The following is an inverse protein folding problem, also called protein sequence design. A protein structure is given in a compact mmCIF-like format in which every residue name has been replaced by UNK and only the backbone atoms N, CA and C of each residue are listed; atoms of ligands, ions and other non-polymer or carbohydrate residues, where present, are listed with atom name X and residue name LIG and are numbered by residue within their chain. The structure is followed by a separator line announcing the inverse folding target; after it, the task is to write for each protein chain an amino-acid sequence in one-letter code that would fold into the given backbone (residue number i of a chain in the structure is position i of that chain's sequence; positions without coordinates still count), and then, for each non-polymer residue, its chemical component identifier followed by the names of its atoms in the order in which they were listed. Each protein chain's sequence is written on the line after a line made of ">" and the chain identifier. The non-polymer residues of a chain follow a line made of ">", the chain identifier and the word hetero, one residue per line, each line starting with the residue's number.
data_IF_365279464950
#
_entry.id   IF_365279464950
#
_cell.length_a   1.000
_cell.length_b   1.000
_cell.length_c   1.000
_cell.angle_alpha   90.00
_cell.angle_beta   90.00
_cell.angle_gamma   90.00
#
_symmetry.space_group_name_H-M   'P 1'
#
loop_
_entity.id
_entity.type
_entity.pdbx_description
1 polymer ?
#
# COMPACT_ATOMS: atom_id res chain seq x y z
N UNK A 1 -8.94 20.77 -42.62
CA UNK A 1 -8.80 19.37 -42.32
C UNK A 1 -8.23 19.04 -40.87
N UNK A 2 -6.88 19.63 -41.28
CA UNK A 2 -6.08 19.83 -39.93
C UNK A 2 -6.20 20.12 -38.57
N UNK A 3 -7.14 20.93 -38.29
CA UNK A 3 -7.76 21.63 -37.20
C UNK A 3 -8.31 20.26 -36.25
N UNK A 4 -9.35 19.75 -37.04
CA UNK A 4 -10.06 18.57 -36.56
C UNK A 4 -9.11 17.64 -36.22
N UNK A 5 -8.22 16.89 -36.39
CA UNK A 5 -7.35 16.09 -36.18
C UNK A 5 -6.38 16.55 -34.94
N UNK A 6 -5.83 17.53 -35.44
CA UNK A 6 -4.97 18.15 -33.69
C UNK A 6 -6.21 18.12 -32.66
N UNK A 7 -7.25 18.99 -33.21
CA UNK A 7 -8.17 18.77 -31.41
C UNK A 7 -8.56 17.56 -30.86
N UNK A 8 -8.56 16.29 -31.51
CA UNK A 8 -8.89 14.89 -31.67
C UNK A 8 -7.90 14.66 -30.46
N UNK A 9 -5.99 15.44 -31.19
CA UNK A 9 -5.42 14.26 -30.54
C UNK A 9 -5.12 15.03 -29.04
N UNK A 10 -5.67 16.06 -29.23
CA UNK A 10 -5.24 17.24 -27.64
C UNK A 10 -6.34 16.51 -26.39
N UNK A 11 -7.81 16.06 -26.96
CA UNK A 11 -8.28 15.51 -26.07
C UNK A 11 -8.28 14.11 -25.60
N UNK A 12 -7.92 13.02 -26.56
CA UNK A 12 -7.31 11.89 -26.25
C UNK A 12 -5.93 12.04 -25.51
N UNK A 13 -5.03 13.28 -25.67
CA UNK A 13 -3.81 13.06 -24.20
C UNK A 13 -4.42 13.67 -23.13
N UNK A 14 -5.34 14.28 -23.12
CA UNK A 14 -5.66 15.04 -21.75
C UNK A 14 -6.52 14.06 -21.08
N UNK A 15 -7.41 13.56 -21.69
CA UNK A 15 -7.95 12.38 -21.00
C UNK A 15 -7.35 10.56 -20.42
N UNK A 16 -6.00 10.62 -21.19
CA UNK A 16 -4.99 10.03 -20.78
C UNK A 16 -3.82 10.71 -19.41
N UNK A 17 -3.72 11.44 -19.60
CA UNK A 17 -3.44 12.74 -18.66
C UNK A 17 -4.26 12.26 -17.24
N UNK A 18 -5.46 12.76 -17.44
CA UNK A 18 -6.74 12.40 -15.98
C UNK A 18 -6.83 11.26 -15.82
N UNK A 19 -6.85 10.28 -16.19
CA UNK A 19 -6.27 8.72 -16.23
C UNK A 19 -5.12 8.30 -15.54
N UNK A 20 -4.36 8.70 -15.87
CA UNK A 20 -2.36 8.51 -15.44
C UNK A 20 -2.54 9.32 -13.46
N UNK A 21 -3.50 10.79 -13.38
CA UNK A 21 -3.68 11.35 -12.54
C UNK A 21 -4.10 10.58 -11.28
N UNK A 22 -5.58 10.13 -12.13
CA UNK A 22 -6.41 9.41 -10.98
C UNK A 22 -5.82 8.47 -10.37
N UNK A 23 -4.77 8.43 -9.69
CA UNK A 23 -4.53 7.36 -8.38
C UNK A 23 -5.82 8.15 -7.93
N UNK A 24 -6.60 6.77 -7.36
CA UNK A 24 -7.80 7.03 -6.64
C UNK A 24 -6.90 7.35 -5.29
N UNK A 25 -7.07 8.31 -4.40
CA UNK A 25 -6.21 8.51 -3.29
C UNK A 25 -7.59 8.14 -2.21
N UNK A 26 -7.94 6.83 -2.21
CA UNK A 26 -8.80 6.32 -1.27
C UNK A 26 -7.76 5.73 0.19
N UNK A 27 -8.48 6.16 0.94
CA UNK A 27 -7.87 5.74 2.50
C UNK A 27 -8.31 4.37 2.68
N UNK A 28 -7.04 3.11 2.92
CA UNK A 28 -6.61 2.03 3.10
C UNK A 28 -7.24 1.58 4.52
N UNK A 29 -7.92 0.76 4.96
CA UNK A 29 -8.24 0.34 6.15
C UNK A 29 -8.13 -1.17 6.45
N UNK A 30 -7.54 -1.31 7.82
CA UNK A 30 -7.32 -2.62 8.37
C UNK A 30 -8.34 -2.52 9.98
N UNK A 31 -8.99 -4.10 10.40
CA UNK A 31 -9.47 -4.06 11.52
C UNK A 31 -8.45 -4.51 12.70
N UNK A 32 -8.39 -3.71 13.56
CA UNK A 32 -7.16 -4.54 14.34
C UNK A 32 -7.97 -5.37 15.58
N UNK A 33 -7.44 -6.05 15.47
CA UNK A 33 -8.28 -7.51 16.55
C UNK A 33 -6.86 -7.38 17.79
N UNK A 34 -7.57 -6.86 18.86
CA UNK A 34 -6.96 -6.65 20.25
C UNK A 34 -6.38 -7.93 20.84
N UNK A 35 -5.20 -8.25 21.65
CA UNK A 35 -5.12 -9.57 22.00
C UNK A 35 -3.85 -9.68 23.08
N UNK A 36 -4.25 -10.55 23.84
CA UNK A 36 -2.71 -10.79 25.02
C UNK A 36 -1.84 -10.86 24.11
N UNK A 37 -0.56 -9.87 25.12
CA UNK A 37 0.68 -9.87 24.83
C UNK A 37 1.37 -11.44 25.30
N UNK A 38 2.54 -11.46 24.21
CA UNK A 38 2.60 -13.07 24.59
C UNK A 38 3.97 -12.76 25.97
N UNK A 39 3.78 -14.15 26.58
CA UNK A 39 4.90 -14.13 27.55
C UNK A 39 6.07 -12.84 27.37
N UNK A 40 6.86 -13.38 26.07
CA UNK A 40 8.37 -13.40 25.49
C UNK A 40 8.25 -11.66 25.03
N UNK A 41 7.39 -11.05 24.66
CA UNK A 41 7.35 -10.04 24.11
C UNK A 41 7.65 -8.71 25.53
N UNK A 42 8.00 -8.59 26.54
CA UNK A 42 8.93 -8.24 27.66
C UNK A 42 10.49 -8.77 27.76
N UNK A 43 10.49 -9.96 27.42
CA UNK A 43 11.85 -10.77 27.67
C UNK A 43 13.01 -9.44 27.43
N UNK A 44 12.41 -8.41 25.91
CA UNK A 44 14.09 -7.97 26.14
C UNK A 44 13.87 -6.34 26.91
N UNK A 45 12.73 -6.10 27.43
CA UNK A 45 12.11 -5.09 27.86
C UNK A 45 12.90 -4.34 29.21
N UNK A 46 14.00 -3.02 29.04
CA UNK A 46 14.70 -2.61 29.93
C UNK A 46 13.54 -2.31 30.74
N UNK A 47 14.74 -2.22 31.87
CA UNK A 47 13.33 -1.64 33.84
C UNK A 47 13.00 -0.29 33.27
N UNK A 48 12.87 0.52 32.46
CA UNK A 48 11.88 1.77 32.65
C UNK A 48 11.14 2.21 31.28
N UNK A 49 10.15 2.39 31.60
CA UNK A 49 9.37 3.17 30.32
C UNK A 49 9.83 4.83 30.29
N UNK A 50 9.93 4.82 28.85
CA UNK A 50 10.19 6.15 27.86
C UNK A 50 9.06 7.13 27.77
N UNK A 51 8.12 5.81 27.54
CA UNK A 51 6.80 6.58 27.37
C UNK A 51 5.78 6.87 28.40
N UNK A 52 6.11 7.88 29.09
CA UNK A 52 4.55 8.23 29.86
C UNK A 52 3.21 8.82 29.22
N UNK A 53 2.65 7.25 28.87
CA UNK A 53 1.30 7.11 28.93
C UNK A 53 0.53 8.08 30.33
N UNK A 54 -0.57 8.71 30.36
CA UNK A 54 -1.44 9.06 31.07
C UNK A 54 -2.35 8.65 31.75
N UNK A 55 -1.86 7.55 32.23
CA UNK A 55 -2.75 5.77 32.71
C UNK A 55 -4.28 6.76 33.30
N UNK A 56 -5.28 6.52 32.23
CA UNK A 56 -6.51 6.86 33.31
C UNK A 56 -6.70 5.45 33.41
N UNK A 57 -7.76 5.49 34.83
CA UNK A 57 -8.00 4.25 35.34
C UNK A 57 -9.49 3.54 34.04
N UNK A 58 -9.05 2.11 33.31
CA UNK A 58 -9.88 1.36 32.67
C UNK A 58 -9.28 2.00 31.29
N UNK A 59 -8.01 2.18 30.99
CA UNK A 59 -6.98 2.41 29.89
C UNK A 59 -6.71 1.37 29.48
N UNK A 60 -6.28 0.82 28.55
CA UNK A 60 -5.69 -0.60 28.11
C UNK A 60 -4.24 0.20 27.03
N UNK A 61 -2.91 -0.07 27.05
CA UNK A 61 -2.13 0.43 25.79
C UNK A 61 -1.85 -0.31 24.78
N UNK A 62 -2.42 -0.27 23.82
CA UNK A 62 -2.28 -1.23 22.47
C UNK A 62 -1.08 -1.06 21.92
N UNK A 63 -0.14 -2.10 21.64
CA UNK A 63 1.26 -1.99 21.00
C UNK A 63 1.57 -2.62 20.17
N UNK A 64 2.00 -2.01 18.71
CA UNK A 64 2.27 -3.32 18.02
C UNK A 64 2.71 -2.99 16.49
N UNK A 65 3.53 -3.97 16.09
CA UNK A 65 3.88 -3.31 14.59
C UNK A 65 2.94 -3.58 13.52
N UNK A 66 2.88 -2.64 12.84
CA UNK A 66 2.23 -2.52 11.41
C UNK A 66 3.21 -2.68 10.25
N UNK A 67 2.70 -4.25 9.42
CA UNK A 67 3.55 -3.78 8.44
C UNK A 67 2.53 -4.67 6.86
N UNK A 68 2.01 -4.46 6.34
CA UNK A 68 1.18 -5.04 5.36
C UNK A 68 1.79 -4.44 3.79
N UNK A 69 1.88 -5.37 2.85
CA UNK A 69 2.60 -5.51 1.42
C UNK A 69 1.56 -3.89 0.86
N UNK A 70 0.69 -3.48 1.49
CA UNK A 70 -0.05 -2.43 0.74
C UNK A 70 0.01 -1.20 1.78
N UNK A 71 0.69 -1.35 2.69
CA UNK A 71 0.83 -0.49 3.78
C UNK A 71 2.67 0.77 3.19
N UNK A 72 1.61 1.82 2.82
CA UNK A 72 2.40 3.29 2.21
C UNK A 72 2.12 4.71 2.77
N UNK A 73 2.94 5.08 3.36
CA UNK A 73 2.72 6.72 3.94
C UNK A 73 3.84 7.21 3.52
N UNK A 74 3.98 8.35 3.34
CA UNK A 74 4.64 9.60 3.41
C UNK A 74 4.72 10.16 4.82
N UNK A 75 4.44 10.64 5.81
CA UNK A 75 4.69 10.89 7.21
C UNK A 75 3.80 10.08 7.62
N UNK A 76 4.01 10.22 9.26
CA UNK A 76 3.14 9.43 10.28
C UNK A 76 2.26 10.11 10.47
N UNK A 77 1.50 11.39 9.94
CA UNK A 77 0.23 11.81 9.94
C UNK A 77 -0.64 11.19 9.38
N UNK A 78 -0.26 10.34 8.65
CA UNK A 78 -1.27 10.44 7.20
C UNK A 78 -1.66 8.78 7.48
N UNK A 79 -1.15 8.18 9.08
CA UNK A 79 -1.64 6.97 9.68
C UNK A 79 -2.93 7.25 11.18
N UNK A 80 -4.07 7.02 11.14
CA UNK A 80 -4.34 6.77 12.18
C UNK A 80 -5.91 5.80 12.78
N UNK A 81 -5.59 5.36 14.10
CA UNK A 81 -6.75 4.49 14.51
C UNK A 81 -7.80 5.33 14.95
N UNK A 82 -9.81 4.21 14.69
CA UNK A 82 -10.38 4.98 15.14
C UNK A 82 -10.71 3.58 16.29
N UNK A 83 -11.40 4.44 16.84
CA UNK A 83 -12.29 3.31 17.55
C UNK A 83 -13.79 3.09 16.68
N UNK A 84 -14.65 1.74 17.80
CA UNK A 84 -15.77 1.59 17.36
C UNK A 84 -16.74 2.57 17.18
N UNK A 85 -16.45 3.71 18.04
CA UNK A 85 -17.30 4.83 17.79
C UNK A 85 -16.82 6.09 16.70
N UNK A 86 -16.28 5.67 15.76
CA UNK A 86 -15.34 6.02 15.51
C UNK A 86 -14.79 7.93 15.38
N UNK A 87 -13.88 7.64 16.86
CA UNK A 87 -13.16 8.43 17.32
C UNK A 87 -11.91 8.29 17.10
N UNK A 88 -11.25 9.43 16.82
CA UNK A 88 -9.99 9.32 16.74
C UNK A 88 -9.01 8.93 17.71
N UNK A 89 -8.01 7.84 17.41
CA UNK A 89 -7.20 7.35 19.15
C UNK A 89 -5.66 8.20 18.56
N UNK A 90 -5.02 8.66 19.28
CA UNK A 90 -3.73 9.72 19.31
C UNK A 90 -2.83 8.77 19.31
N UNK A 91 -1.89 8.28 17.98
CA UNK A 91 -0.88 7.46 17.84
C UNK A 91 0.27 8.05 18.54
N UNK A 92 0.99 6.80 19.26
CA UNK A 92 2.60 6.95 19.75
C UNK A 92 3.57 6.18 18.88
N UNK A 93 4.30 7.11 18.05
CA UNK A 93 5.19 5.98 17.12
C UNK A 93 6.43 5.74 17.20
N UNK A 94 7.24 4.59 17.49
CA UNK A 94 8.89 4.51 17.61
C UNK A 94 9.04 4.79 16.51
N UNK A 95 10.00 5.97 16.66
CA UNK A 95 10.86 6.10 15.69
C UNK A 95 11.75 5.36 15.38
N UNK A 96 12.86 4.42 15.82
CA UNK A 96 13.34 3.44 15.78
C UNK A 96 13.22 2.14 14.84
N UNK A 97 11.74 2.22 15.27
CA UNK A 97 10.80 0.67 13.74
C UNK A 97 10.67 1.26 12.83
N UNK A 98 10.84 2.36 12.05
CA UNK A 98 10.11 3.20 11.06
C UNK A 98 11.05 2.37 10.19
N UNK A 99 10.36 2.03 9.21
CA UNK A 99 11.01 1.20 8.10
C UNK A 99 11.22 1.77 6.62
N UNK A 100 11.73 2.05 5.48
CA UNK A 100 11.69 2.49 4.20
C UNK A 100 12.25 1.51 3.69
N UNK A 101 11.42 1.55 2.33
CA UNK A 101 12.17 0.44 1.09
C UNK A 101 12.99 1.33 0.15
N UNK A 102 14.17 0.86 -0.45
CA UNK A 102 14.47 1.36 -1.55
C UNK A 102 14.76 2.46 -1.55
N UNK A 103 15.58 3.06 -0.83
CA UNK A 103 15.78 5.02 -0.63
C UNK A 103 14.26 5.72 -0.97
N UNK A 104 13.27 5.11 -0.99
CA UNK A 104 11.79 6.18 -0.81
C UNK A 104 11.69 6.14 0.48
N UNK A 105 11.22 7.61 -0.22
CA UNK A 105 10.67 8.48 1.10
C UNK A 105 9.55 7.61 2.16
N UNK A 106 8.82 6.66 1.13
CA UNK A 106 8.20 6.19 1.99
C UNK A 106 8.10 5.08 3.31
N UNK A 107 6.71 5.32 4.43
CA UNK A 107 6.99 4.11 5.16
C UNK A 107 6.33 3.48 5.10
N UNK A 108 6.71 2.09 5.36
CA UNK A 108 6.25 0.60 4.84
C UNK A 108 6.08 -0.15 6.12
N UNK A 109 6.22 0.26 6.83
CA UNK A 109 6.59 -0.81 8.35
C UNK A 109 6.47 0.37 9.43
N UNK A 110 5.80 0.49 10.53
CA UNK A 110 6.20 1.06 11.90
C UNK A 110 5.38 0.64 13.48
N UNK A 111 6.15 0.93 14.06
CA UNK A 111 5.53 0.13 15.36
C UNK A 111 4.92 1.82 16.09
N UNK A 112 4.15 1.36 16.96
CA UNK A 112 3.41 2.17 17.15
C UNK A 112 2.22 1.93 18.69
N UNK A 113 1.81 2.69 19.22
CA UNK A 113 0.91 2.30 20.26
C UNK A 113 -0.06 3.21 20.58
N UNK A 114 -1.22 3.04 20.97
CA UNK A 114 -2.78 3.94 21.23
C UNK A 114 -3.33 3.41 22.46
N UNK A 115 -3.64 4.27 22.89
CA UNK A 115 -4.42 4.30 24.24
C UNK A 115 -6.05 3.82 24.09
N UNK A 116 -6.88 2.85 24.52
CA UNK A 116 -8.29 2.39 24.35
C UNK A 116 -8.95 2.02 25.73
N UNK A 117 -10.04 2.45 25.70
CA UNK A 117 -10.78 2.36 27.02
C UNK A 117 -11.24 0.92 26.71
N UNK A 118 -11.25 -0.23 27.79
CA UNK A 118 -11.58 -1.58 27.81
C UNK A 118 -12.91 -1.32 27.41
N UNK A 119 -13.86 -0.67 27.74
CA UNK A 119 -15.69 -1.02 27.11
C UNK A 119 -15.33 -0.54 25.96
N UNK A 120 -14.90 0.38 25.40
CA UNK A 120 -14.99 0.87 23.63
C UNK A 120 -14.96 -0.80 22.98
N UNK A 121 -13.99 -1.77 23.31
CA UNK A 121 -13.44 -2.72 22.66
C UNK A 121 -14.69 -3.89 22.35
N UNK A 122 -15.71 -3.62 23.54
CA UNK A 122 -17.13 -4.26 23.63
C UNK A 122 -18.17 -3.71 22.84
N UNK A 123 -18.03 -2.67 22.09
CA UNK A 123 -18.90 -1.98 21.18
C UNK A 123 -18.20 -2.39 19.89
N UNK A 124 -16.81 -2.57 19.62
CA UNK A 124 -16.71 -3.37 18.83
C UNK A 124 -14.90 -3.10 17.98
N UNK A 125 -13.72 -3.76 17.06
CA UNK A 125 -12.65 -3.92 17.29
C UNK A 125 -12.03 -2.06 17.06
N UNK A 126 -11.24 -1.30 16.84
CA UNK A 126 -10.52 0.01 16.32
C UNK A 126 -10.47 -0.67 14.68
N UNK A 127 -10.28 0.55 14.54
CA UNK A 127 -9.76 0.45 12.77
C UNK A 127 -8.21 0.87 12.37
N UNK A 128 -7.79 0.45 11.91
CA UNK A 128 -6.55 1.06 11.27
C UNK A 128 -6.68 1.96 10.09
N UNK A 129 -6.40 3.28 9.87
CA UNK A 129 -6.37 3.92 8.28
C UNK A 129 -5.63 5.00 7.82
N UNK A 130 -5.53 4.74 7.22
CA UNK A 130 -4.19 5.03 6.21
C UNK A 130 -4.17 5.83 4.58
N UNK A 131 -3.86 6.97 4.36
CA UNK A 131 -3.67 7.50 2.87
C UNK A 131 -3.28 9.15 3.08
N UNK A 132 -3.08 9.61 2.02
CA UNK A 132 -2.56 10.65 1.63
C UNK A 132 -4.27 12.14 2.27
N UNK A 133 -5.10 11.71 2.40
CA UNK A 133 -5.91 12.23 2.83
C UNK A 133 -6.54 12.14 4.66
N UNK A 134 -5.50 11.22 5.24
CA UNK A 134 -5.77 10.72 6.33
C UNK A 134 -4.82 12.15 7.36
N UNK A 135 -4.88 12.81 8.17
CA UNK A 135 -4.76 14.09 8.88
C UNK A 135 -4.38 13.40 10.51
N UNK A 136 -3.80 13.37 11.31
CA UNK A 136 -3.39 12.99 12.67
C UNK A 136 -2.80 13.51 13.18
N UNK A 137 -2.66 13.93 14.69
CA UNK A 137 -1.74 14.33 15.26
C UNK A 137 -1.34 13.73 16.22
N UNK A 138 -0.15 12.48 15.64
CA UNK A 138 0.13 11.88 16.07
C UNK A 138 1.87 12.50 16.40
N UNK A 139 2.26 12.04 18.12
CA UNK A 139 3.12 12.13 18.48
C UNK A 139 4.20 10.98 17.89
N UNK A 140 5.39 11.20 18.35
CA UNK A 140 6.66 10.38 17.84
C UNK A 140 7.67 10.20 19.21
N UNK A 141 8.05 8.84 19.36
CA UNK A 141 9.55 8.15 20.49
C UNK A 141 10.37 7.85 20.30
N UNK A 142 11.91 8.23 20.77
CA UNK A 142 12.67 7.00 19.88
C UNK A 142 12.84 5.99 19.62
N UNK A 143 11.96 5.18 21.10
CA UNK A 143 12.16 4.10 21.47
C UNK A 143 10.50 3.57 22.30
N UNK A 144 9.47 2.78 21.79
CA UNK A 144 8.60 2.70 22.70
C UNK A 144 9.13 1.82 23.70
N UNK A 145 8.92 1.88 24.85
CA UNK A 145 10.17 1.36 26.15
C UNK A 145 8.56 0.78 26.58
N UNK A 146 8.40 -1.06 27.51
CA UNK A 146 7.60 -1.37 27.88
C UNK A 146 7.77 -1.98 29.73
N UNK A 147 6.73 -1.14 30.45
CA UNK A 147 7.08 -1.46 31.79
C UNK A 147 6.45 -2.73 32.12
N UNK A 148 7.56 -3.84 32.46
CA UNK A 148 7.25 -4.79 32.67
C UNK A 148 6.46 -5.18 34.40
N UNK A 149 6.29 -3.90 35.14
CA UNK A 149 5.48 -3.54 36.52
C UNK A 149 4.09 -3.74 35.83
N UNK A 150 4.13 -3.24 34.44
CA UNK A 150 2.24 -2.96 34.06
C UNK A 150 1.69 -4.06 32.81
N UNK A 151 2.41 -5.71 33.00
CA UNK A 151 1.98 -6.53 32.15
C UNK A 151 0.33 -6.15 31.39
N UNK A 152 -0.26 -6.16 32.87
CA UNK A 152 -1.69 -6.71 32.53
C UNK A 152 -2.54 -5.62 31.77
N UNK A 153 -1.76 -4.31 31.57
CA UNK A 153 -2.34 -3.25 30.77
C UNK A 153 -2.51 -3.44 29.15
N UNK A 154 -1.07 -4.07 29.08
CA UNK A 154 -0.70 -3.68 27.69
C UNK A 154 -1.50 -5.00 26.93
N UNK A 155 -1.73 -4.56 25.75
CA UNK A 155 -2.33 -5.42 24.66
C UNK A 155 -1.48 -5.34 23.41
N UNK A 156 -1.60 -6.06 22.59
CA UNK A 156 -1.16 -6.46 21.11
C UNK A 156 -2.24 -6.70 20.00
N UNK A 157 -1.71 -6.48 18.79
CA UNK A 157 -3.06 -6.50 18.03
C UNK A 157 -2.14 -7.56 16.52
N UNK A 158 -3.14 -7.83 15.87
CA UNK A 158 -3.06 -8.44 14.69
C UNK A 158 -4.48 -7.86 13.60
N UNK A 159 -3.69 -7.97 12.74
CA UNK A 159 -4.84 -7.45 11.59
C UNK A 159 -5.64 -7.95 10.68
N UNK A 160 -6.93 -7.66 10.20
CA UNK A 160 -7.52 -8.51 9.25
C UNK A 160 -7.96 -7.26 8.27
N UNK A 161 -7.42 -7.71 6.70
CA UNK A 161 -8.44 -6.72 5.76
C UNK A 161 -9.69 -6.39 6.19
N UNK A 162 -10.12 -5.55 6.41
CA UNK A 162 -11.93 -5.25 6.42
C UNK A 162 -12.53 -5.07 4.92
N UNK A 163 -13.65 -6.56 5.30
CA UNK A 163 -14.26 -6.64 4.17
C UNK A 163 -14.86 -5.78 3.73
N UNK A 164 -14.21 -5.63 1.58
CA UNK A 164 -15.21 -4.07 1.19
C UNK A 164 -16.61 -3.99 1.53
N UNK A 165 -16.77 -2.73 1.62
CA UNK A 165 -18.12 -2.64 1.96
C UNK A 165 -19.05 -3.46 1.63
N UNK A 166 -19.58 -4.12 2.82
CA UNK A 166 -21.24 -4.81 2.72
C UNK A 166 -22.15 -3.78 1.93
N UNK A 167 -21.99 -2.65 1.09
CA UNK A 167 -23.02 -1.63 1.02
C UNK A 167 -22.98 -1.39 -0.43
N UNK A 168 -22.53 -2.49 -1.02
CA UNK A 168 -23.00 -2.63 -2.77
C UNK A 168 -23.10 -3.68 -3.25
N UNK A 169 -23.82 -4.32 -3.89
CA UNK A 169 -23.51 -5.83 -4.84
C UNK A 169 -22.53 -5.66 -5.79
N UNK A 170 -20.97 -5.99 -5.52
CA UNK A 170 -20.10 -5.89 -6.65
C UNK A 170 -19.02 -6.29 -6.02
N UNK A 171 -19.57 -7.83 -5.42
CA UNK A 171 -17.90 -8.64 -5.52
C UNK A 171 -16.98 -8.47 -6.96
N UNK A 172 -16.05 -7.38 -6.66
CA UNK A 172 -14.65 -7.58 -7.23
C UNK A 172 -13.91 -8.15 -7.22
N UNK A 173 -13.96 -9.53 -7.36
CA UNK A 173 -12.92 -10.23 -7.32
C UNK A 173 -11.62 -9.90 -8.58
N UNK A 174 -10.64 -8.62 -7.76
CA UNK A 174 -9.75 -8.25 -7.99
C UNK A 174 -8.68 -9.31 -8.10
N UNK A 175 -8.57 -9.53 -9.17
CA UNK A 175 -7.42 -10.18 -9.83
C UNK A 175 -6.14 -9.51 -9.96
N UNK A 176 -5.58 -9.30 -8.58
CA UNK A 176 -4.41 -8.69 -8.43
C UNK A 176 -3.07 -9.47 -9.39
N UNK A 177 -3.03 -8.95 -10.32
CA UNK A 177 -1.80 -9.78 -11.35
C UNK A 177 -0.68 -8.58 -11.21
N UNK A 178 -0.20 -9.54 -10.08
CA UNK A 178 1.46 -8.97 -9.48
C UNK A 178 2.07 -9.19 -10.81
N UNK A 179 2.19 -7.66 -11.74
CA UNK A 179 3.05 -7.28 -12.78
C UNK A 179 4.49 -6.93 -12.10
N UNK A 180 5.32 -7.72 -12.02
CA UNK A 180 6.80 -7.20 -10.99
C UNK A 180 7.23 -6.23 -12.53
N UNK A 181 7.26 -5.00 -12.26
CA UNK A 181 7.91 -3.90 -12.77
C UNK A 181 9.55 -4.07 -13.41
N UNK A 182 9.39 -5.20 -12.99
CA UNK A 182 11.37 -5.20 -12.66
C UNK A 182 11.52 -6.51 -14.18
N UNK A 183 10.08 -6.93 -14.27
CA UNK A 183 9.90 -8.07 -15.51
C UNK A 183 9.94 -7.44 -17.30
N UNK A 184 9.38 -6.00 -17.01
CA UNK A 184 9.58 -5.30 -18.26
C UNK A 184 10.67 -5.44 -19.22
N UNK A 185 12.21 -5.30 -18.29
CA UNK A 185 13.27 -5.32 -18.63
C UNK A 185 13.68 -7.06 -19.46
N UNK A 186 13.28 -7.95 -19.04
CA UNK A 186 13.37 -9.37 -19.34
C UNK A 186 12.58 -9.89 -20.74
N UNK A 187 11.19 -9.18 -20.77
CA UNK A 187 10.25 -9.44 -21.98
C UNK A 187 10.77 -8.76 -23.30
N UNK A 188 11.44 -7.53 -23.01
CA UNK A 188 12.18 -7.14 -24.32
C UNK A 188 13.23 -8.14 -24.47
N UNK A 189 13.62 -8.61 -23.95
CA UNK A 189 14.74 -9.43 -24.44
C UNK A 189 13.84 -10.48 -25.26
N UNK A 190 12.79 -11.25 -24.68
CA UNK A 190 12.09 -12.32 -24.92
C UNK A 190 11.23 -11.86 -26.61
N UNK A 191 11.24 -10.49 -26.95
CA UNK A 191 10.14 -9.87 -27.67
C UNK A 191 10.95 -9.47 -28.65
N UNK A 192 12.45 -9.13 -28.83
CA UNK A 192 13.24 -8.75 -29.71
C UNK A 192 13.71 -9.94 -30.32
N UNK A 193 13.96 -11.09 -30.36
CA UNK A 193 14.19 -12.59 -31.16
C UNK A 193 12.59 -12.72 -32.09
N UNK A 194 11.59 -12.59 -31.16
CA UNK A 194 10.44 -12.57 -32.12
C UNK A 194 10.28 -11.69 -33.34
N UNK A 195 10.22 -10.62 -32.55
CA UNK A 195 10.36 -9.62 -33.43
C UNK A 195 11.25 -9.71 -34.84
N UNK A 196 12.04 -10.06 -34.88
CA UNK A 196 13.40 -10.33 -35.43
C UNK A 196 13.15 -11.23 -36.53
N UNK A 197 12.62 -12.50 -35.76
CA UNK A 197 11.56 -13.58 -37.17
C UNK A 197 10.79 -13.01 -37.82
N UNK A 198 9.87 -12.42 -37.53
CA UNK A 198 8.62 -11.81 -38.15
C UNK A 198 9.46 -10.85 -39.41
N UNK A 199 9.99 -10.33 -38.91
CA UNK A 199 10.96 -8.71 -39.54
C UNK A 199 11.24 -9.65 -40.58
N UNK A 200 12.38 -11.06 -40.52
CA UNK A 200 12.90 -11.41 -41.65
C UNK A 200 11.66 -12.10 -42.60
N UNK A 201 10.62 -12.34 -41.75
CA UNK A 201 9.59 -13.55 -42.86
C UNK A 201 8.85 -12.35 -43.75
N UNK A 202 8.65 -11.25 -43.03
CA UNK A 202 7.72 -10.06 -43.88
C UNK A 202 8.95 -9.75 -45.25
N UNK A 203 10.42 -9.47 -44.53
CA UNK A 203 11.17 -9.37 -46.24
C UNK A 203 11.00 -10.37 -46.77
N UNK A 204 10.92 -11.41 -46.49
CA UNK A 204 11.34 -12.36 -47.34
C UNK A 204 9.97 -12.47 -48.09
N UNK A 205 9.07 -12.53 -47.78
CA UNK A 205 7.67 -12.24 -48.68
C UNK A 205 7.71 -11.31 -49.72
N UNK A 206 7.80 -10.19 -49.36
CA UNK A 206 8.11 -8.66 -50.24
C UNK A 206 9.04 -9.21 -51.40
N UNK A 207 10.18 -9.76 -51.24
CA UNK A 207 11.17 -9.91 -52.36
C UNK A 207 11.18 -11.47 -53.60
N UNK A 208 10.00 -12.57 -52.66
CA UNK A 208 9.38 -13.53 -53.35
C UNK A 208 8.28 -12.90 -54.69
N UNK A 209 7.50 -11.99 -54.28
CA UNK A 209 6.41 -11.65 -54.72
C UNK A 209 6.94 -10.48 -56.17
N UNK A 210 8.39 -10.73 -56.14
CA UNK A 210 8.71 -9.94 -57.40
C UNK A 210 8.24 -10.77 -58.74
N UNK A 211 7.42 -10.43 -59.14
CA UNK A 211 6.68 -10.87 -60.61
C UNK A 211 8.00 -10.93 -61.11
N UNK A 212 7.92 -12.72 -62.08
CA UNK A 212 9.03 -12.48 -62.77
C UNK A 212 9.30 -12.08 -64.22
N UNK A 213 10.71 -11.62 -64.34
CA UNK A 213 10.52 -10.66 -65.46
C UNK A 213 10.26 -10.92 -66.78
N UNK A 214 9.65 -10.36 -66.96
CA UNK A 214 8.67 -10.29 -68.61
C UNK A 214 9.90 -10.97 -69.58
N UNK A 215 9.96 -12.43 -69.78
CA UNK A 215 10.58 -12.84 -70.83
C UNK A 215 10.44 -12.20 -72.04
N UNK A 216 11.70 -11.25 -72.37
CA UNK A 216 11.08 -10.34 -74.02
C UNK A 216 11.32 -11.86 -74.97
N UNK A 217 9.39 -11.92 -75.20
CA UNK A 217 9.59 -12.41 -76.58
C UNK A 217 9.95 -11.73 -77.33
N UNK A 218 11.21 -11.87 -78.56
CA UNK A 218 11.29 -11.34 -79.39
C UNK A 218 10.46 -12.10 -80.66
N UNK A 219 9.54 -11.61 -81.85
CA UNK A 219 9.41 -11.73 -83.04
C UNK A 219 10.10 -11.74 -84.07
#
# INVERSE_FOLDING_TARGET
>A
MVLKTLLKRLIYISVLTCILCAKTYASERVILIIINVPDDFFSNAPSGSTVKFIHSEGTLTVVGTFNSPDFEIESIKNITVFDAEDRQLALVIDESSIYREFEDEAINSVKFSFEIKEKSLETGPPTLVWGNDISADNSQVEQILLDAGNRDRYRTFNWEQCPADRGLNSQVATLEIVVDDSADIYYLWYLLPMALVFGLLIIRKIFMNKPPAAANRQV
#
